data_IF_970013453042
#
_entry.id   IF_970013453042
#
_cell.length_a   1.000
_cell.length_b   1.000
_cell.length_c   1.000
_cell.angle_alpha   90.00
_cell.angle_beta   90.00
_cell.angle_gamma   90.00
#
_symmetry.space_group_name_H-M   'P 1'
#
loop_
_entity.id
_entity.type
_entity.pdbx_description
1 polymer ?
#
# COMPACT_ATOMS: atom_id res chain seq x y z
N UNK A 1 18.75 7.41 32.76
CA UNK A 1 18.94 8.87 32.56
C UNK A 1 17.68 9.24 32.07
N UNK A 2 16.50 9.41 32.74
CA UNK A 2 15.42 9.92 31.92
C UNK A 2 14.97 11.44 31.41
N UNK A 3 14.91 11.41 30.34
CA UNK A 3 15.27 12.32 29.36
C UNK A 3 13.48 13.34 29.66
N UNK A 4 13.48 14.73 30.71
CA UNK A 4 12.62 14.99 30.69
C UNK A 4 11.45 15.78 29.37
N UNK A 5 10.95 14.79 28.73
CA UNK A 5 10.14 15.31 27.47
C UNK A 5 8.93 16.11 28.18
N UNK A 6 9.65 17.27 27.43
CA UNK A 6 8.85 18.77 27.88
C UNK A 6 7.30 18.65 27.19
N UNK A 7 6.11 18.95 28.31
CA UNK A 7 4.92 18.27 27.92
C UNK A 7 4.52 19.41 26.85
N UNK A 8 5.12 20.33 26.08
CA UNK A 8 4.21 21.21 25.20
C UNK A 8 5.69 21.73 23.86
N UNK A 9 6.32 20.80 23.46
CA UNK A 9 6.90 21.56 22.44
C UNK A 9 5.73 22.16 21.36
N UNK A 10 5.79 23.60 21.29
CA UNK A 10 4.84 23.82 20.15
C UNK A 10 5.03 22.71 19.13
N UNK A 11 3.36 21.94 19.04
CA UNK A 11 3.05 21.62 17.67
C UNK A 11 3.35 22.02 16.21
N UNK A 12 4.30 22.03 15.41
CA UNK A 12 4.94 22.22 14.05
C UNK A 12 3.63 22.79 13.32
N UNK A 13 3.87 24.54 12.91
CA UNK A 13 2.07 24.60 12.30
C UNK A 13 1.91 23.55 11.38
N UNK A 14 2.53 23.30 10.34
CA UNK A 14 2.09 22.23 9.14
C UNK A 14 1.51 21.36 9.93
N UNK A 15 1.74 20.22 10.69
CA UNK A 15 1.22 19.08 11.80
C UNK A 15 -0.11 19.71 12.36
N UNK A 16 0.11 21.09 12.86
CA UNK A 16 -1.25 21.61 13.41
C UNK A 16 -2.58 21.90 12.26
N UNK A 17 -1.94 22.46 11.22
CA UNK A 17 -3.14 22.67 10.31
C UNK A 17 -3.31 21.21 9.64
N UNK A 18 -2.85 20.35 9.62
CA UNK A 18 -3.20 18.45 9.25
C UNK A 18 -4.31 18.61 10.35
N UNK A 19 -3.92 18.14 11.63
CA UNK A 19 -4.57 18.17 12.60
C UNK A 19 -6.10 18.65 12.33
N UNK A 20 -6.35 20.04 12.21
CA UNK A 20 -7.90 21.04 12.19
C UNK A 20 -8.26 19.97 10.72
N UNK A 21 -7.67 19.90 9.80
CA UNK A 21 -8.07 19.68 8.51
C UNK A 21 -9.14 17.88 8.93
N UNK A 22 -8.15 17.33 9.40
CA UNK A 22 -8.29 15.75 9.65
C UNK A 22 -9.95 15.86 10.87
N UNK A 23 -9.99 17.15 11.87
CA UNK A 23 -10.66 16.94 12.40
C UNK A 23 -12.09 17.33 11.83
N UNK A 24 -12.25 18.74 11.14
CA UNK A 24 -13.54 19.38 10.45
C UNK A 24 -13.61 18.55 9.12
N UNK A 25 -12.64 18.00 8.75
CA UNK A 25 -12.67 17.82 6.60
C UNK A 25 -11.97 15.90 7.21
N UNK A 26 -12.69 15.17 7.83
CA UNK A 26 -11.64 13.36 7.91
C UNK A 26 -11.97 12.87 6.69
N UNK A 27 -13.38 12.93 6.07
CA UNK A 27 -12.76 12.32 4.85
C UNK A 27 -12.07 12.84 4.08
N UNK A 28 -11.85 13.61 3.33
CA UNK A 28 -11.20 14.75 2.48
C UNK A 28 -9.80 14.54 3.10
N UNK A 29 -9.41 15.08 4.35
CA UNK A 29 -8.15 15.08 4.45
C UNK A 29 -7.49 13.36 4.75
N UNK A 30 -8.00 12.65 4.98
CA UNK A 30 -7.73 11.05 4.80
C UNK A 30 -8.03 10.49 3.04
N UNK A 31 -8.49 11.13 2.18
CA UNK A 31 -8.27 10.66 0.89
C UNK A 31 -7.28 11.62 0.18
N UNK A 32 -6.93 12.80 0.78
CA UNK A 32 -5.64 13.50 -0.05
C UNK A 32 -4.24 12.68 0.82
N UNK A 33 -4.50 12.23 1.87
CA UNK A 33 -3.43 11.58 2.21
C UNK A 33 -3.29 10.21 1.96
N UNK A 34 -4.16 9.58 1.64
CA UNK A 34 -3.86 8.12 1.47
C UNK A 34 -3.64 7.86 -0.15
N UNK A 35 -3.74 9.36 -0.99
CA UNK A 35 -3.77 9.62 -2.37
C UNK A 35 -2.29 9.62 -2.38
N UNK A 36 -1.74 10.79 -2.25
CA UNK A 36 -0.16 10.82 -1.79
C UNK A 36 0.50 9.92 -1.43
N UNK A 37 0.23 9.24 -0.48
CA UNK A 37 1.07 7.76 -0.07
C UNK A 37 1.33 6.30 -0.91
N UNK A 38 0.02 6.30 -1.21
CA UNK A 38 0.00 5.53 -2.80
C UNK A 38 0.54 5.37 -3.95
N UNK A 39 0.30 7.02 -3.77
CA UNK A 39 1.09 7.54 -5.02
C UNK A 39 2.87 7.46 -5.03
N UNK A 40 3.04 7.90 -4.10
CA UNK A 40 4.78 7.51 -3.12
C UNK A 40 5.11 6.63 -3.28
N UNK A 41 4.11 5.30 -2.45
CA UNK A 41 4.93 3.94 -2.87
C UNK A 41 4.82 3.11 -3.96
N UNK A 42 3.86 4.10 -4.72
CA UNK A 42 4.65 3.48 -6.30
C UNK A 42 5.49 3.66 -7.01
N UNK A 43 6.20 5.20 -6.45
CA UNK A 43 7.16 5.44 -6.73
C UNK A 43 8.66 5.06 -6.65
N UNK A 44 8.27 5.20 -5.16
CA UNK A 44 9.42 4.60 -4.32
C UNK A 44 9.49 3.48 -4.41
N UNK A 45 8.41 2.50 -4.89
CA UNK A 45 8.67 1.12 -4.64
C UNK A 45 8.83 0.63 -5.88
N UNK A 46 9.27 1.30 -7.04
CA UNK A 46 9.64 1.29 -8.39
C UNK A 46 11.15 1.64 -8.51
N UNK A 47 11.46 2.77 -8.40
CA UNK A 47 13.09 3.02 -7.73
C UNK A 47 13.46 1.66 -6.94
N UNK A 48 13.46 1.14 -5.80
CA UNK A 48 14.11 0.99 -5.07
C UNK A 48 14.12 -0.93 -5.39
N UNK A 49 13.07 -1.29 -6.32
CA UNK A 49 13.09 -2.74 -6.94
C UNK A 49 13.93 -2.70 -8.05
N UNK A 50 14.35 -1.44 -8.59
CA UNK A 50 15.35 -1.19 -9.75
C UNK A 50 14.58 -1.17 -11.05
N UNK A 51 13.43 -0.99 -11.33
CA UNK A 51 12.57 -1.34 -12.58
C UNK A 51 13.26 -0.43 -13.72
N UNK A 52 13.28 -0.83 -14.73
CA UNK A 52 13.29 0.19 -16.08
C UNK A 52 12.70 1.49 -16.28
N UNK A 53 13.17 2.68 -16.33
CA UNK A 53 11.84 3.62 -16.42
C UNK A 53 10.55 2.78 -17.97
N UNK A 54 9.63 3.62 -17.63
CA UNK A 54 8.53 3.12 -18.96
C UNK A 54 8.84 3.76 -20.01
N UNK A 55 8.98 3.09 -21.02
CA UNK A 55 9.17 2.58 -22.44
C UNK A 55 8.46 4.58 -23.10
N UNK A 56 9.69 5.31 -23.53
CA UNK A 56 9.08 6.49 -24.30
C UNK A 56 9.42 6.76 -25.71
N UNK A 57 8.30 6.82 -26.34
CA UNK A 57 8.54 7.00 -27.85
C UNK A 57 9.71 8.25 -28.21
N UNK A 58 10.22 7.99 -29.15
CA UNK A 58 12.21 8.62 -29.13
C UNK A 58 11.81 10.16 -29.48
N UNK A 59 10.72 10.71 -29.75
CA UNK A 59 10.43 12.52 -29.84
C UNK A 59 9.71 12.67 -28.68
N UNK A 60 9.25 12.13 -27.75
CA UNK A 60 8.70 12.25 -26.71
C UNK A 60 9.39 13.71 -26.15
N UNK A 61 8.48 14.49 -25.55
CA UNK A 61 9.17 15.87 -24.86
C UNK A 61 10.26 15.50 -23.51
N UNK A 62 11.06 16.31 -23.22
CA UNK A 62 12.14 16.68 -21.94
C UNK A 62 10.94 15.86 -20.85
N UNK A 63 10.53 16.97 -20.68
CA UNK A 63 9.18 16.52 -19.38
C UNK A 63 9.04 14.92 -19.45
N UNK A 64 8.20 14.35 -20.13
CA UNK A 64 8.07 12.82 -20.10
C UNK A 64 9.10 12.01 -20.41
N UNK A 65 10.39 12.28 -20.45
CA UNK A 65 11.16 11.40 -20.15
C UNK A 65 11.85 11.54 -19.18
N UNK A 66 11.50 12.42 -18.45
CA UNK A 66 12.23 13.34 -16.83
C UNK A 66 11.28 11.98 -15.88
N UNK A 67 9.95 12.56 -16.21
CA UNK A 67 8.79 11.63 -15.43
C UNK A 67 8.81 10.03 -15.38
N UNK A 68 8.84 10.01 -16.56
CA UNK A 68 9.44 8.06 -17.10
C UNK A 68 10.46 7.75 -15.91
N UNK A 69 11.75 8.71 -16.16
CA UNK A 69 12.62 8.37 -15.40
C UNK A 69 12.88 8.26 -13.86
N UNK A 70 11.75 9.52 -13.68
CA UNK A 70 10.97 9.41 -11.98
C UNK A 70 10.29 8.17 -11.49
N UNK A 71 9.73 7.65 -12.60
CA UNK A 71 8.48 6.46 -12.39
C UNK A 71 7.21 7.16 -12.16
N UNK A 72 7.30 8.32 -12.84
CA UNK A 72 5.75 9.18 -12.71
C UNK A 72 4.93 8.87 -13.93
N UNK A 73 4.26 7.36 -13.87
CA UNK A 73 3.53 7.26 -15.03
C UNK A 73 2.05 6.49 -14.41
N UNK A 74 1.56 6.21 -15.25
CA UNK A 74 -0.27 6.02 -15.69
C UNK A 74 -0.06 5.12 -13.96
N UNK A 75 0.53 4.37 -13.90
CA UNK A 75 0.06 3.30 -12.73
C UNK A 75 0.29 3.91 -11.52
N UNK A 76 1.67 5.25 -11.11
CA UNK A 76 1.48 5.92 -10.02
C UNK A 76 0.06 6.59 -9.66
N UNK A 77 -0.04 7.48 -10.98
CA UNK A 77 -1.64 8.13 -10.87
C UNK A 77 -2.58 7.05 -10.67
N UNK A 78 -2.40 5.69 -10.92
CA UNK A 78 -3.78 4.79 -10.63
C UNK A 78 -3.75 4.38 -8.88
N UNK A 79 -2.92 4.62 -8.80
CA UNK A 79 -1.98 4.13 -7.03
C UNK A 79 -3.49 5.59 -6.12
N UNK A 80 -2.69 6.65 -6.87
CA UNK A 80 -2.82 8.02 -6.03
C UNK A 80 -4.85 7.42 -5.91
N UNK A 81 -5.40 7.23 -7.61
CA UNK A 81 -6.86 7.06 -7.64
C UNK A 81 -7.21 5.94 -6.27
N UNK A 82 -6.58 4.72 -6.28
CA UNK A 82 -7.33 3.63 -5.24
C UNK A 82 -7.08 4.47 -4.02
N UNK A 83 -6.33 4.95 -3.76
CA UNK A 83 -5.65 5.82 -2.01
C UNK A 83 -6.79 6.68 -1.80
N UNK A 84 -7.20 7.61 -3.05
CA UNK A 84 -8.26 8.94 -2.58
C UNK A 84 -9.90 8.19 -3.03
N UNK A 85 -10.00 7.46 -3.74
CA UNK A 85 -11.20 7.03 -4.11
C UNK A 85 -11.82 5.76 -3.52
N UNK A 86 -10.87 4.87 -3.27
CA UNK A 86 -11.11 3.37 -2.67
C UNK A 86 -10.68 3.39 -0.70
N UNK A 87 -9.53 3.07 -1.18
CA UNK A 87 -8.71 3.23 0.67
C UNK A 87 -9.42 3.92 1.03
N UNK A 88 -9.44 5.48 1.38
CA UNK A 88 -9.77 6.33 2.43
C UNK A 88 -10.80 5.98 2.74
N UNK A 89 -11.84 6.07 1.41
CA UNK A 89 -13.68 6.25 2.01
C UNK A 89 -14.08 4.91 2.54
N UNK A 90 -13.16 3.71 1.86
CA UNK A 90 -13.72 2.44 2.31
C UNK A 90 -13.54 2.41 3.95
N UNK A 91 -11.90 2.83 4.35
CA UNK A 91 -11.73 2.54 5.80
C UNK A 91 -12.07 3.48 6.77
N UNK A 92 -12.45 5.14 6.14
CA UNK A 92 -13.36 5.77 6.80
C UNK A 92 -14.63 5.37 7.41
N UNK A 93 -15.26 4.86 6.17
CA UNK A 93 -16.91 4.24 6.66
C UNK A 93 -17.03 3.35 7.53
N UNK A 94 -15.88 1.88 7.34
CA UNK A 94 -15.91 0.40 8.30
C UNK A 94 -15.24 0.81 9.04
N UNK A 95 -14.44 1.51 9.57
CA UNK A 95 -14.28 1.93 10.54
C UNK A 95 -14.96 3.14 11.50
N UNK A 96 -15.46 3.98 10.94
CA UNK A 96 -16.26 4.54 11.69
C UNK A 96 -17.89 3.86 12.04
N UNK A 97 -18.33 2.89 11.07
CA UNK A 97 -19.18 2.14 11.99
C UNK A 97 -19.23 1.15 12.86
N UNK A 98 -17.59 0.48 13.33
CA UNK A 98 -16.63 -0.03 14.26
C UNK A 98 -16.78 1.23 15.33
N UNK A 99 -16.77 1.99 15.12
CA UNK A 99 -16.43 2.90 16.06
C UNK A 99 -17.67 3.14 16.48
N UNK A 100 -18.65 3.49 16.31
CA UNK A 100 -20.04 3.80 16.21
C UNK A 100 -20.70 2.19 17.34
N UNK A 101 -20.39 1.30 16.82
CA UNK A 101 -20.71 -0.18 17.42
C UNK A 101 -20.60 0.23 18.97
N UNK A 102 -19.02 0.43 19.19
CA UNK A 102 -18.45 0.51 20.31
C UNK A 102 -18.58 1.57 21.23
N UNK A 103 -19.15 2.95 20.63
CA UNK A 103 -19.93 3.96 21.38
C UNK A 103 -20.05 4.15 22.75
N UNK A 104 -19.83 4.19 23.73
CA UNK A 104 -20.03 3.92 25.34
C UNK A 104 -19.55 3.12 25.83
N UNK A 105 -19.13 1.81 24.83
CA UNK A 105 -18.77 0.69 25.94
C UNK A 105 -17.53 1.00 26.24
N UNK A 106 -17.18 0.08 27.73
CA UNK A 106 -15.96 0.46 28.62
C UNK A 106 -15.48 -0.86 29.34
N UNK A 107 -14.54 -0.90 29.41
CA UNK A 107 -13.70 -2.17 29.68
C UNK A 107 -12.61 -2.82 28.88
N UNK A 108 -11.89 -3.93 29.44
CA UNK A 108 -11.33 -4.59 28.93
C UNK A 108 -12.07 -5.62 27.64
N UNK A 109 -12.81 -6.47 27.97
CA UNK A 109 -13.62 -6.84 27.13
C UNK A 109 -14.12 -6.05 25.84
N UNK A 110 -14.69 -5.15 26.29
CA UNK A 110 -14.74 -4.48 24.66
C UNK A 110 -14.17 -4.00 23.93
N UNK A 111 -12.61 -3.43 24.75
CA UNK A 111 -11.45 -3.14 23.67
C UNK A 111 -10.94 -4.58 23.21
N UNK A 112 -11.20 -5.91 23.39
CA UNK A 112 -10.53 -6.72 23.00
C UNK A 112 -11.30 -7.23 21.47
N UNK A 113 -12.86 -6.91 22.36
CA UNK A 113 -14.15 -7.22 20.89
C UNK A 113 -14.00 -6.44 19.82
N UNK A 114 -13.51 -5.23 20.21
CA UNK A 114 -13.20 -3.92 19.08
C UNK A 114 -12.02 -4.61 18.16
N UNK A 115 -11.04 -4.81 19.31
CA UNK A 115 -9.85 -5.27 18.34
C UNK A 115 -10.00 -6.69 17.52
N UNK A 116 -10.70 -7.31 18.14
CA UNK A 116 -10.97 -8.53 16.99
C UNK A 116 -11.99 -8.75 16.13
N UNK A 117 -13.40 -7.92 15.98
CA UNK A 117 -14.14 -7.12 14.87
C UNK A 117 -12.89 -6.19 14.41
N UNK A 118 -12.48 -5.42 14.47
CA UNK A 118 -11.15 -4.62 13.41
C UNK A 118 -10.62 -5.98 12.90
N UNK A 119 -10.06 -6.80 13.28
CA UNK A 119 -8.72 -7.71 12.92
C UNK A 119 -10.21 -8.59 11.82
N UNK A 120 -11.15 -9.37 12.29
CA UNK A 120 -11.98 -10.28 11.79
C UNK A 120 -12.93 -9.97 10.71
N UNK A 121 -13.38 -8.43 10.40
CA UNK A 121 -14.45 -7.81 9.96
C UNK A 121 -13.97 -7.35 9.06
N UNK A 122 -13.24 -6.02 9.69
CA UNK A 122 -13.16 -4.72 8.35
C UNK A 122 -11.62 -5.28 7.63
N UNK A 123 -10.43 -5.92 8.63
CA UNK A 123 -9.47 -6.17 7.58
C UNK A 123 -9.38 -7.13 6.30
N UNK A 124 -10.30 -8.01 6.67
CA UNK A 124 -10.80 -8.95 5.37
C UNK A 124 -11.63 -8.21 4.18
N UNK A 125 -12.42 -7.30 4.69
CA UNK A 125 -12.67 -6.41 3.43
C UNK A 125 -11.74 -5.56 2.95
N UNK A 126 -10.94 -4.62 3.72
CA UNK A 126 -10.12 -3.50 3.32
C UNK A 126 -9.03 -4.67 2.20
N UNK A 127 -8.61 -5.67 2.44
CA UNK A 127 -7.48 -6.96 2.04
C UNK A 127 -8.05 -7.09 0.92
N UNK A 128 -9.54 -7.99 0.96
CA UNK A 128 -10.12 -8.01 -0.58
C UNK A 128 -10.10 -6.39 -1.49
N UNK A 129 -10.38 -5.71 -1.04
CA UNK A 129 -10.41 -4.27 -2.17
C UNK A 129 -9.37 -4.08 -2.13
N UNK A 130 -8.21 -4.29 -1.20
CA UNK A 130 -6.46 -3.45 -1.90
C UNK A 130 -6.15 -4.83 -2.94
N UNK A 131 -6.24 -5.85 -3.09
CA UNK A 131 -5.79 -7.52 -4.12
C UNK A 131 -7.14 -6.94 -5.07
N UNK A 132 -8.12 -6.24 -5.11
CA UNK A 132 -9.08 -6.26 -6.35
C UNK A 132 -8.66 -5.47 -7.03
N UNK A 133 -8.11 -4.04 -6.17
CA UNK A 133 -7.67 -2.82 -6.86
C UNK A 133 -6.02 -3.51 -7.55
N UNK A 134 -5.60 -3.82 -7.00
CA UNK A 134 -4.22 -4.36 -7.52
C UNK A 134 -4.37 -4.84 -8.85
N UNK A 135 -5.28 -5.69 -8.53
CA UNK A 135 -5.51 -6.86 -9.78
C UNK A 135 -5.55 -5.61 -10.95
N UNK A 136 -6.90 -4.80 -10.92
CA UNK A 136 -7.24 -3.82 -12.16
C UNK A 136 -6.27 -2.93 -12.30
N UNK A 137 -5.39 -2.36 -11.54
CA UNK A 137 -3.89 -1.59 -11.67
C UNK A 137 -2.88 -2.23 -12.70
N UNK A 138 -2.51 -3.58 -12.62
CA UNK A 138 -1.93 -4.43 -12.92
C UNK A 138 -2.48 -4.76 -14.32
N UNK A 139 -3.60 -4.60 -14.55
CA UNK A 139 -4.38 -4.74 -15.72
C UNK A 139 -5.20 -6.07 -16.01
N UNK A 140 -5.67 -6.75 -15.34
CA UNK A 140 -6.51 -7.97 -15.02
C UNK A 140 -7.93 -7.10 -15.83
N UNK A 141 -7.82 -8.38 -16.93
CA UNK A 141 -8.90 -7.98 -18.33
C UNK A 141 -10.43 -8.31 -18.06
N UNK A 142 -10.87 -9.54 -16.97
CA UNK A 142 -11.68 -10.22 -16.56
C UNK A 142 -12.31 -10.43 -15.11
N UNK A 143 -12.97 -10.27 -14.20
CA UNK A 143 -13.62 -10.84 -13.13
C UNK A 143 -12.66 -12.06 -12.23
N UNK A 144 -12.23 -13.16 -13.33
CA UNK A 144 -11.41 -14.09 -12.59
C UNK A 144 -10.05 -14.02 -12.60
N UNK A 145 -9.97 -13.01 -13.13
CA UNK A 145 -8.64 -13.05 -13.17
C UNK A 145 -7.95 -11.77 -11.45
N UNK A 146 -9.17 -11.14 -11.60
CA UNK A 146 -9.13 -10.60 -9.85
C UNK A 146 -9.77 -11.15 -9.23
N UNK A 147 -10.59 -12.85 -9.15
CA UNK A 147 -10.44 -13.24 -8.00
C UNK A 147 -9.39 -14.33 -7.56
N UNK A 148 -9.02 -14.51 -8.92
CA UNK A 148 -7.70 -15.50 -8.87
C UNK A 148 -6.49 -14.54 -8.50
N UNK A 149 -6.55 -13.28 -8.35
CA UNK A 149 -5.31 -12.01 -7.65
C UNK A 149 -6.06 -12.28 -6.14
N UNK A 150 -6.77 -11.94 -5.89
CA UNK A 150 -7.38 -12.40 -4.44
C UNK A 150 -6.93 -13.01 -3.95
N UNK A 151 -7.48 -14.30 -4.18
CA UNK A 151 -7.49 -15.74 -3.60
C UNK A 151 -5.63 -16.13 -3.42
N UNK A 152 -5.01 -15.82 -4.48
CA UNK A 152 -3.40 -16.10 -3.86
C UNK A 152 -3.00 -15.06 -2.80
N UNK A 153 -3.13 -13.78 -3.15
CA UNK A 153 -2.53 -12.80 -2.29
C UNK A 153 -2.85 -12.59 -0.83
N UNK A 154 -4.73 -13.36 -0.38
CA UNK A 154 -5.41 -12.60 0.60
C UNK A 154 -4.69 -13.27 1.85
N UNK A 155 -4.28 -14.61 1.97
CA UNK A 155 -3.71 -14.91 3.35
C UNK A 155 -2.26 -14.60 3.48
N UNK A 156 -1.38 -13.80 2.38
CA UNK A 156 -0.28 -13.30 2.72
C UNK A 156 -0.22 -11.98 3.23
N UNK A 157 -1.15 -11.31 2.38
CA UNK A 157 -1.04 -9.92 3.14
C UNK A 157 -2.45 -9.67 4.53
N UNK A 158 -3.22 -10.93 4.18
CA UNK A 158 -4.13 -10.49 5.81
C UNK A 158 -3.65 -11.03 7.01
N UNK A 159 -2.46 -12.14 6.94
CA UNK A 159 -1.43 -12.40 8.34
C UNK A 159 -0.26 -11.46 8.51
N UNK A 160 0.04 -10.71 7.72
CA UNK A 160 1.02 -9.80 8.14
C UNK A 160 0.00 -8.39 8.67
N UNK A 161 -1.13 -7.77 8.14
CA UNK A 161 -1.84 -7.33 8.89
C UNK A 161 -1.98 -7.78 10.12
N UNK A 162 -2.82 -8.91 10.62
CA UNK A 162 -2.82 -9.46 11.74
C UNK A 162 -1.56 -9.36 12.81
N UNK A 163 -0.48 -9.14 12.86
CA UNK A 163 0.46 -9.38 13.19
C UNK A 163 1.18 -7.52 13.77
N UNK A 164 1.23 -6.62 12.68
CA UNK A 164 1.36 -5.43 12.06
C UNK A 164 0.24 -4.70 12.99
N UNK A 165 -1.06 -5.07 12.99
CA UNK A 165 -1.90 -3.62 13.46
C UNK A 165 -2.33 -3.66 15.11
N UNK A 166 -2.14 -5.20 15.64
CA UNK A 166 -2.17 -5.52 17.22
C UNK A 166 -0.72 -4.82 17.95
N UNK A 167 0.85 -4.79 17.16
CA UNK A 167 1.47 -4.35 17.90
C UNK A 167 1.63 -2.88 17.20
N UNK A 168 1.18 -2.23 16.26
CA UNK A 168 1.19 -0.96 16.02
C UNK A 168 0.02 -0.20 17.09
N UNK A 169 -0.71 -0.46 17.05
CA UNK A 169 -1.70 -0.13 18.55
C UNK A 169 -1.50 -0.45 20.00
N UNK A 170 -0.64 -1.39 20.44
CA UNK A 170 0.35 -1.49 21.79
C UNK A 170 1.26 -0.26 21.17
N UNK A 171 2.07 0.16 20.50
CA UNK A 171 3.01 1.08 20.51
C UNK A 171 2.12 2.51 20.45
N UNK A 172 0.88 2.68 19.47
CA UNK A 172 0.10 4.09 19.37
C UNK A 172 0.15 3.92 21.44
N UNK A 173 -0.82 3.28 21.55
CA UNK A 173 -1.39 3.02 23.32
C UNK A 173 -0.29 4.00 24.26
N UNK A 174 1.02 2.90 24.45
CA UNK A 174 1.98 3.30 25.28
C UNK A 174 2.90 4.73 25.04
N UNK A 175 2.74 5.20 23.70
CA UNK A 175 3.87 6.07 23.29
C UNK A 175 3.21 7.58 22.38
N UNK A 176 2.07 7.23 21.87
CA UNK A 176 1.51 8.09 21.11
C UNK A 176 0.18 8.52 21.69
N UNK A 177 0.41 10.05 21.58
CA UNK A 177 -0.64 11.01 21.59
C UNK A 177 -1.94 10.83 20.55
N UNK A 178 -3.05 10.53 21.33
CA UNK A 178 -4.42 10.21 20.82
C UNK A 178 -4.78 11.04 19.36
N UNK A 179 -4.66 12.21 19.19
CA UNK A 179 -4.66 13.24 18.14
C UNK A 179 -3.71 12.85 17.07
N UNK A 180 -2.15 12.39 17.19
CA UNK A 180 -1.40 11.55 16.41
C UNK A 180 -1.43 10.30 15.96
N UNK A 181 -2.57 9.73 15.98
CA UNK A 181 -2.66 8.16 16.36
C UNK A 181 -2.98 8.11 14.50
N UNK A 182 -4.08 8.85 13.83
CA UNK A 182 -3.73 8.70 12.48
C UNK A 182 -2.85 8.90 12.13
N UNK A 183 -2.01 9.74 11.87
CA UNK A 183 -0.78 10.05 10.87
C UNK A 183 0.07 9.14 11.38
N UNK A 184 0.36 8.36 12.50
CA UNK A 184 0.86 7.64 12.95
C UNK A 184 0.89 6.38 12.37
N UNK A 185 -0.60 5.92 12.40
CA UNK A 185 -0.61 4.27 11.27
C UNK A 185 -1.29 4.42 10.01
N UNK A 186 -0.81 6.27 9.54
CA UNK A 186 -0.66 6.35 7.53
C UNK A 186 0.58 6.18 7.84
N UNK A 187 1.79 6.67 8.33
CA UNK A 187 3.28 6.10 8.45
C UNK A 187 3.09 4.57 8.68
N UNK A 188 3.18 3.83 9.34
CA UNK A 188 2.61 2.01 9.81
C UNK A 188 2.10 1.64 8.15
N UNK A 189 1.11 1.89 7.48
CA UNK A 189 0.55 1.61 6.06
C UNK A 189 1.55 2.09 5.36
N UNK A 190 2.04 2.92 5.09
CA UNK A 190 2.43 3.53 4.22
C UNK A 190 3.87 2.62 3.94
N UNK A 191 4.86 2.63 5.01
CA UNK A 191 6.27 1.26 5.23
C UNK A 191 5.83 0.13 4.30
N UNK A 192 4.65 -0.63 4.92
CA UNK A 192 4.37 -1.73 4.79
C UNK A 192 3.55 -1.82 3.13
N UNK A 193 3.25 -0.50 2.36
CA UNK A 193 2.90 -0.86 1.40
C UNK A 193 4.07 -0.67 0.44
N UNK A 194 4.95 -0.18 1.07
CA UNK A 194 5.82 0.39 0.09
C UNK A 194 6.59 -0.71 0.10
N UNK A 195 6.89 -1.26 1.35
CA UNK A 195 7.50 -2.58 1.19
C UNK A 195 6.76 -3.75 0.55
N UNK A 196 5.75 -4.13 0.54
CA UNK A 196 4.53 -5.02 -0.26
C UNK A 196 5.26 -4.81 -1.77
N UNK A 197 5.05 -3.16 -2.25
CA UNK A 197 5.45 -2.73 -3.80
C UNK A 197 6.72 -3.07 -3.73
N UNK A 198 7.56 -3.42 -3.78
CA UNK A 198 9.19 -3.27 -3.67
C UNK A 198 9.35 -5.13 -3.64
N UNK A 199 8.51 -5.19 -2.90
CA UNK A 199 8.93 -7.50 -3.15
C UNK A 199 8.06 -8.04 -4.16
N UNK A 200 7.10 -7.42 -4.24
CA UNK A 200 6.15 -8.14 -5.41
C UNK A 200 6.98 -7.47 -6.92
N UNK A 201 7.46 -6.24 -7.05
CA UNK A 201 7.95 -5.59 -8.23
C UNK A 201 9.49 -6.61 -8.50
N UNK A 202 9.99 -7.26 -7.12
CA UNK A 202 11.64 -8.01 -7.40
C UNK A 202 11.20 -9.03 -7.64
N UNK A 203 10.12 -10.15 -7.32
CA UNK A 203 9.58 -11.20 -7.49
C UNK A 203 9.36 -11.34 -8.81
N UNK A 204 8.35 -10.12 -9.62
CA UNK A 204 8.27 -10.18 -10.90
C UNK A 204 9.62 -10.13 -11.68
N UNK A 205 10.45 -8.99 -11.58
CA UNK A 205 11.28 -9.05 -12.53
C UNK A 205 12.33 -10.03 -12.36
N UNK A 206 12.39 -11.34 -10.80
CA UNK A 206 12.81 -12.52 -10.67
C UNK A 206 12.06 -12.79 -11.47
N UNK A 207 11.04 -13.62 -11.65
CA UNK A 207 10.69 -14.38 -12.57
C UNK A 207 10.89 -13.86 -13.90
N UNK A 208 10.37 -12.91 -14.53
CA UNK A 208 10.73 -12.37 -15.95
C UNK A 208 12.28 -12.78 -16.49
N UNK A 209 13.12 -12.34 -15.56
CA UNK A 209 14.70 -13.12 -16.01
C UNK A 209 14.76 -14.32 -15.92
N UNK A 210 13.78 -15.08 -15.24
CA UNK A 210 14.23 -16.81 -15.32
C UNK A 210 13.72 -17.48 -16.91
N UNK A 211 12.59 -16.63 -16.94
CA UNK A 211 11.55 -16.77 -18.28
C UNK A 211 12.51 -16.60 -19.31
N UNK A 212 13.34 -15.70 -19.20
CA UNK A 212 14.19 -14.73 -20.56
C UNK A 212 15.26 -16.17 -20.64
N UNK A 213 15.84 -16.40 -19.62
CA UNK A 213 17.07 -17.29 -19.44
C UNK A 213 16.54 -18.78 -20.24
N UNK A 214 15.47 -18.83 -19.66
CA UNK A 214 14.98 -20.10 -20.13
C UNK A 214 14.53 -20.64 -21.75
N UNK A 215 14.34 -19.25 -22.19
CA UNK A 215 14.18 -19.09 -23.61
C UNK A 215 15.04 -19.02 -24.18
N UNK A 216 16.27 -18.23 -23.88
CA UNK A 216 17.27 -18.21 -24.88
C UNK A 216 18.47 -19.72 -24.37
N UNK A 217 18.18 -20.24 -23.55
CA UNK A 217 18.44 -22.14 -23.74
C UNK A 217 18.26 -22.81 -24.23
N UNK A 218 16.51 -22.73 -24.36
CA UNK A 218 15.65 -23.35 -25.26
C UNK A 218 16.04 -23.35 -26.96
N UNK A 219 16.42 -21.99 -26.89
CA UNK A 219 16.15 -21.38 -28.47
C UNK A 219 18.43 -22.15 -28.95
N UNK A 220 19.07 -21.95 -27.89
CA UNK A 220 20.07 -22.39 -28.52
C UNK A 220 20.77 -24.12 -28.57
N UNK A 221 19.92 -24.60 -27.65
CA UNK A 221 19.36 -26.00 -27.52
C UNK A 221 18.65 -26.69 -28.88
N UNK A 222 17.99 -26.13 -29.48
CA UNK A 222 17.53 -25.97 -31.02
C UNK A 222 18.17 -25.39 -31.84
N UNK A 223 18.92 -24.56 -32.04
CA UNK A 223 19.89 -24.31 -32.73
C UNK A 223 20.93 -25.37 -32.76
N UNK A 224 21.54 -25.73 -31.51
CA UNK A 224 22.54 -26.94 -31.72
C UNK A 224 22.02 -28.16 -32.02
N UNK A 225 20.78 -28.34 -32.08
CA UNK A 225 20.22 -29.59 -33.17
C UNK A 225 20.33 -29.75 -34.35
N UNK A 226 19.87 -28.72 -34.89
CA UNK A 226 19.57 -28.26 -36.48
C UNK A 226 21.17 -28.24 -36.76
N UNK A 227 22.11 -27.89 -35.88
CA UNK A 227 23.69 -27.61 -36.70
C UNK A 227 24.27 -29.37 -36.59
N UNK A 228 23.58 -30.24 -35.82
CA UNK A 228 23.73 -32.04 -36.03
C UNK A 228 23.16 -32.39 -36.94
N UNK A 229 22.25 -32.15 -37.70
CA UNK A 229 21.33 -33.07 -38.55
C UNK A 229 21.70 -32.48 -39.72
N UNK A 230 22.90 -32.00 -40.17
CA UNK A 230 23.38 -31.13 -41.23
C UNK A 230 24.49 -31.73 -41.24
#
# INVERSE_FOLDING_TARGET
MSAKISPNAPLHPLLAQYLVQLSTNPLRTKAITSATFSFLQEVIGSHAAGLPPSPTPKDASVLTKALARAHINAKAFKMALYGFSVSAPLGHVLVGLLQKAFAGKVGLKYRLAQLLASNLLIAPIQTTAFLASMAMINGAKSVEDVVRTVRAGFFTVIRVNWVVSPLSMVVAQQFIPVELWVPFFNIIQFALGTIFNIKVKRLRLAAAKREEEQKERERAESAAANLNDV
#
